data_IF_474105743583
#
_entry.id   IF_474105743583
#
_cell.length_a   1.000
_cell.length_b   1.000
_cell.length_c   1.000
_cell.angle_alpha   90.00
_cell.angle_beta   90.00
_cell.angle_gamma   90.00
#
_symmetry.space_group_name_H-M   'P 1'
#
loop_
_entity.id
_entity.type
_entity.pdbx_description
1 polymer ?
#
# COMPACT_ATOMS: atom_id res chain seq x y z
N UNK A 1 18.54 5.28 -8.52
CA UNK A 1 18.27 6.26 -9.60
C UNK A 1 16.72 6.18 -9.35
N UNK A 2 15.70 5.04 -8.83
CA UNK A 2 14.35 5.49 -9.55
C UNK A 2 13.50 6.01 -7.93
N UNK A 3 14.34 6.11 -6.72
CA UNK A 3 13.73 7.17 -5.86
C UNK A 3 14.46 8.87 -6.36
N UNK A 4 14.97 9.10 -7.36
CA UNK A 4 15.18 10.15 -8.01
C UNK A 4 14.17 10.79 -8.49
N UNK A 5 13.66 9.40 -9.54
CA UNK A 5 12.80 9.85 -10.39
C UNK A 5 11.70 9.76 -9.72
N UNK A 6 10.96 8.91 -8.87
CA UNK A 6 9.86 9.40 -7.60
C UNK A 6 9.80 10.67 -7.28
N UNK A 7 11.40 11.43 -6.51
CA UNK A 7 11.25 12.59 -6.10
C UNK A 7 11.08 13.99 -7.31
N UNK A 8 11.47 13.79 -8.20
CA UNK A 8 11.43 14.55 -9.05
C UNK A 8 9.64 14.62 -9.92
N UNK A 9 9.22 13.64 -9.99
CA UNK A 9 7.74 13.60 -10.49
C UNK A 9 6.52 13.89 -9.00
N UNK A 10 7.35 13.72 -7.74
CA UNK A 10 6.36 14.47 -6.86
C UNK A 10 6.76 15.91 -6.95
N UNK A 11 7.86 16.84 -7.12
CA UNK A 11 7.76 17.65 -7.21
C UNK A 11 7.35 18.34 -8.24
N UNK A 12 7.27 18.04 -9.10
CA UNK A 12 6.50 18.77 -10.49
C UNK A 12 4.79 18.24 -10.73
N UNK A 13 4.58 17.32 -9.87
CA UNK A 13 2.77 16.75 -9.73
C UNK A 13 2.36 18.22 -8.94
N UNK A 14 3.24 18.40 -7.83
CA UNK A 14 2.97 19.29 -6.65
C UNK A 14 2.55 20.68 -7.72
N UNK A 15 4.21 21.03 -8.05
CA UNK A 15 3.82 22.39 -8.51
C UNK A 15 2.61 22.21 -9.70
N UNK A 16 2.47 21.36 -10.73
CA UNK A 16 1.13 21.23 -11.51
C UNK A 16 0.06 21.55 -11.02
N UNK A 17 -0.05 21.15 -9.67
CA UNK A 17 -1.63 21.12 -8.73
C UNK A 17 -1.60 22.83 -8.38
N UNK A 18 -0.27 23.49 -7.95
CA UNK A 18 -0.46 24.82 -7.24
C UNK A 18 -0.86 25.26 -8.39
N UNK A 19 -0.14 25.37 -9.49
CA UNK A 19 -0.37 26.13 -10.92
C UNK A 19 -2.11 26.26 -11.01
N UNK A 20 -2.37 25.35 -10.83
CA UNK A 20 -3.48 24.79 -11.65
C UNK A 20 -4.76 26.15 -11.34
N UNK A 21 -4.72 26.76 -10.65
CA UNK A 21 -5.75 27.68 -10.18
C UNK A 21 -5.55 29.41 -10.98
N UNK A 22 -3.98 29.70 -10.55
CA UNK A 22 -3.55 30.08 -11.78
C UNK A 22 -4.04 30.18 -13.19
N UNK A 23 -3.61 29.27 -13.56
CA UNK A 23 -3.78 28.68 -14.95
C UNK A 23 -4.83 29.19 -15.45
N UNK A 24 -6.30 28.54 -14.56
CA UNK A 24 -7.39 28.43 -14.47
C UNK A 24 -7.55 27.20 -15.68
N UNK A 25 -6.80 26.16 -15.45
CA UNK A 25 -6.80 24.75 -16.07
C UNK A 25 -7.04 23.64 -15.04
N UNK A 26 -8.08 22.84 -15.40
CA UNK A 26 -8.86 22.17 -14.47
C UNK A 26 -7.85 20.48 -15.05
N UNK A 27 -7.45 20.55 -16.40
CA UNK A 27 -6.16 19.03 -16.76
C UNK A 27 -5.31 19.34 -15.60
N UNK A 28 -4.83 20.39 -15.58
CA UNK A 28 -3.03 20.43 -14.65
C UNK A 28 -3.52 19.52 -13.71
N UNK A 29 -4.79 19.93 -12.65
CA UNK A 29 -4.95 19.22 -11.54
C UNK A 29 -4.65 17.57 -11.60
N UNK A 30 -5.70 17.00 -13.20
CA UNK A 30 -5.03 15.55 -13.83
C UNK A 30 -3.72 15.16 -13.55
N UNK A 31 -2.88 16.22 -14.59
CA UNK A 31 -1.83 15.57 -14.79
C UNK A 31 -1.08 15.65 -13.40
N UNK A 32 -1.33 17.00 -12.55
CA UNK A 32 -0.32 16.79 -11.19
C UNK A 32 -0.81 15.52 -10.74
N UNK A 33 -1.75 14.97 -10.50
CA UNK A 33 -2.20 13.80 -10.04
C UNK A 33 -1.61 12.53 -10.84
N UNK A 34 -1.28 12.38 -11.97
CA UNK A 34 -0.97 11.59 -12.70
C UNK A 34 0.79 11.68 -12.46
N UNK A 35 1.57 12.94 -12.36
CA UNK A 35 2.65 12.74 -12.03
C UNK A 35 3.27 12.41 -10.64
N UNK A 36 2.31 12.90 -9.19
CA UNK A 36 2.37 12.46 -7.93
C UNK A 36 1.79 10.98 -8.16
N UNK A 37 0.91 10.36 -9.42
CA UNK A 37 1.18 8.78 -9.25
C UNK A 37 2.27 8.43 -9.66
N UNK A 38 2.95 8.35 -10.62
CA UNK A 38 4.42 8.16 -10.64
C UNK A 38 5.15 8.11 -9.53
N UNK A 39 4.98 9.32 -8.71
CA UNK A 39 6.30 9.18 -7.50
C UNK A 39 6.00 8.54 -6.76
N UNK A 40 4.85 7.59 -6.26
CA UNK A 40 4.35 6.13 -5.66
C UNK A 40 5.02 4.87 -5.66
N UNK A 41 5.86 5.22 -7.29
CA UNK A 41 6.87 4.29 -7.22
C UNK A 41 7.94 3.86 -6.27
N UNK A 42 8.53 4.62 -5.37
CA UNK A 42 9.03 5.22 -4.37
C UNK A 42 8.54 4.27 -2.84
N UNK A 43 6.76 3.67 -2.80
CA UNK A 43 6.97 3.08 -2.06
C UNK A 43 6.96 1.41 -2.14
N UNK A 44 7.54 1.27 -3.34
CA UNK A 44 8.19 0.01 -3.37
C UNK A 44 9.15 -0.07 -3.08
N UNK A 45 10.12 1.19 -3.03
CA UNK A 45 11.72 0.77 -2.22
C UNK A 45 11.46 0.71 -0.66
N UNK A 46 10.43 1.49 -0.32
CA UNK A 46 10.21 1.52 0.84
C UNK A 46 9.90 0.39 1.98
N UNK A 47 9.10 -0.35 1.42
CA UNK A 47 8.80 -1.95 1.24
C UNK A 47 9.97 -2.77 1.24
N UNK A 48 10.40 -2.76 0.14
CA UNK A 48 11.78 -3.32 0.03
C UNK A 48 12.39 -3.42 0.90
N UNK A 49 12.55 -2.15 1.27
CA UNK A 49 14.17 -2.21 3.17
C UNK A 49 13.01 -2.75 4.11
N UNK A 50 11.87 -2.58 3.73
CA UNK A 50 11.39 -3.35 5.57
C UNK A 50 11.31 -4.60 4.88
N UNK A 51 11.39 -5.72 4.04
CA UNK A 51 11.37 -6.82 4.30
C UNK A 51 12.68 -8.10 3.56
N UNK A 52 13.39 -7.03 3.01
CA UNK A 52 14.79 -7.36 2.47
C UNK A 52 15.73 -8.31 3.66
N UNK A 53 15.71 -9.43 3.46
CA UNK A 53 16.68 -9.93 4.31
C UNK A 53 18.23 -10.18 4.29
N UNK A 54 18.70 -9.30 3.68
CA UNK A 54 20.23 -8.96 3.77
C UNK A 54 20.40 -7.50 4.27
N UNK A 55 18.97 -7.08 5.14
CA UNK A 55 18.81 -5.99 5.49
C UNK A 55 18.43 -6.41 6.89
N UNK A 56 17.16 -6.85 6.80
CA UNK A 56 16.46 -6.93 7.99
C UNK A 56 16.35 -8.38 8.09
N UNK A 57 16.38 -8.79 9.41
CA UNK A 57 16.37 -10.01 10.17
C UNK A 57 14.81 -10.41 10.72
N UNK A 58 14.40 -11.64 10.18
CA UNK A 58 12.90 -11.67 10.09
C UNK A 58 11.80 -11.46 11.24
N UNK A 59 12.70 -11.24 12.86
CA UNK A 59 12.60 -10.79 13.83
C UNK A 59 11.52 -9.31 13.52
N UNK A 60 12.18 -8.51 13.00
CA UNK A 60 11.92 -6.97 12.89
C UNK A 60 11.39 -5.99 11.61
N UNK A 61 10.82 -7.61 10.75
CA UNK A 61 10.32 -7.09 9.84
C UNK A 61 8.65 -6.18 10.26
N UNK A 62 7.90 -7.43 10.77
CA UNK A 62 6.35 -6.46 11.31
C UNK A 62 6.64 -5.49 11.89
N UNK A 63 7.77 -5.20 12.76
CA UNK A 63 8.05 -3.72 13.07
C UNK A 63 8.49 -2.70 12.22
N UNK A 64 9.21 -2.76 11.41
CA UNK A 64 9.23 -2.09 10.63
C UNK A 64 7.97 -1.93 9.45
N UNK A 65 7.33 -2.59 8.84
CA UNK A 65 6.11 -3.29 8.77
C UNK A 65 5.53 -2.31 9.08
N UNK A 66 5.22 -1.96 10.48
CA UNK A 66 3.85 -1.02 11.57
C UNK A 66 4.48 0.05 11.81
N UNK A 67 6.06 0.70 12.13
CA UNK A 67 6.98 1.60 11.56
C UNK A 67 6.06 2.37 10.55
N UNK A 68 6.22 2.05 9.06
CA UNK A 68 5.89 2.01 7.79
C UNK A 68 4.12 2.43 8.14
N UNK A 69 3.44 1.99 8.25
CA UNK A 69 1.62 2.04 8.90
C UNK A 69 1.67 3.73 9.60
N UNK A 70 2.43 3.44 10.41
CA UNK A 70 2.60 4.96 11.80
C UNK A 70 2.73 5.98 10.87
N UNK A 71 3.89 6.08 10.14
CA UNK A 71 4.31 6.65 9.27
C UNK A 71 3.22 7.40 8.32
N UNK A 72 2.63 6.34 7.43
CA UNK A 72 1.51 6.93 6.70
C UNK A 72 0.46 7.24 7.77
N UNK A 73 -0.04 7.19 8.37
CA UNK A 73 -1.50 7.45 9.13
C UNK A 73 -0.84 8.78 9.75
N UNK A 74 0.25 9.29 10.12
CA UNK A 74 0.96 10.91 10.79
C UNK A 74 0.58 11.28 9.23
N UNK A 75 1.17 10.95 7.89
CA UNK A 75 0.89 12.01 6.70
C UNK A 75 -0.25 12.28 6.22
N UNK A 76 -1.31 11.17 6.80
CA UNK A 76 -2.88 11.31 6.50
C UNK A 76 -3.49 12.03 7.39
N UNK A 77 -2.71 12.21 8.97
CA UNK A 77 -3.54 13.18 9.84
C UNK A 77 -3.48 14.44 9.43
N UNK A 78 -1.58 15.00 9.60
CA UNK A 78 -0.67 16.12 8.92
C UNK A 78 -1.45 16.78 7.81
N UNK A 79 -1.59 15.81 6.63
CA UNK A 79 -2.32 16.15 5.38
C UNK A 79 -3.05 17.08 5.42
N UNK A 80 -4.79 16.70 5.37
CA UNK A 80 -5.68 16.97 5.66
C UNK A 80 -5.55 18.33 6.78
N UNK A 81 -5.09 18.32 7.91
CA UNK A 81 -5.38 19.50 8.75
C UNK A 81 -4.47 20.64 8.70
N UNK A 82 -3.04 20.39 7.87
CA UNK A 82 -2.13 21.28 7.65
C UNK A 82 -3.32 22.03 6.02
N UNK A 83 -2.91 21.33 5.31
CA UNK A 83 -4.31 21.61 4.38
C UNK A 83 -5.52 22.15 4.65
N UNK A 84 -6.07 22.29 5.17
CA UNK A 84 -7.37 22.72 6.24
C UNK A 84 -7.18 23.95 6.34
N UNK A 85 -6.12 24.19 7.29
CA UNK A 85 -5.37 25.63 8.22
C UNK A 85 -5.18 26.54 6.98
N UNK A 86 -4.19 25.98 5.78
CA UNK A 86 -3.67 26.73 5.08
C UNK A 86 -4.88 27.55 4.20
N UNK A 87 -5.86 26.74 3.58
CA UNK A 87 -6.93 27.13 3.45
C UNK A 87 -8.01 28.38 4.02
N UNK A 88 -7.86 27.85 5.21
CA UNK A 88 -8.44 28.96 6.13
C UNK A 88 -7.58 30.34 6.24
N UNK A 89 -6.08 30.05 6.43
CA UNK A 89 -5.67 30.84 6.72
C UNK A 89 -5.77 32.28 5.73
N UNK A 90 -5.47 31.81 4.25
CA UNK A 90 -6.06 32.88 3.06
C UNK A 90 -5.34 33.68 3.00
N UNK A 91 -4.14 33.10 2.37
CA UNK A 91 -2.89 34.11 2.03
C UNK A 91 -3.59 34.84 0.71
N UNK A 92 -3.32 36.20 1.19
CA UNK A 92 -3.96 37.29 -0.44
C UNK A 92 -2.84 37.47 -1.68
N UNK A 93 -1.97 36.56 -2.19
CA UNK A 93 -1.30 36.38 -2.96
C UNK A 93 -1.85 35.49 -4.31
N UNK A 94 -2.03 36.29 -5.64
CA UNK A 94 -2.62 35.00 -6.25
C UNK A 94 -1.79 33.81 -6.95
N UNK A 95 -0.59 33.82 -6.62
CA UNK A 95 0.54 32.21 -6.66
C UNK A 95 0.50 31.68 -5.00
N UNK A 96 0.54 32.11 -4.06
CA UNK A 96 -0.04 31.64 -3.16
C UNK A 96 -1.10 31.89 -1.83
N UNK A 97 -2.19 31.10 -2.37
CA UNK A 97 -3.20 31.25 -1.35
C UNK A 97 -4.46 29.62 -0.80
N UNK A 98 -4.91 30.19 0.11
CA UNK A 98 -5.39 29.00 0.79
C UNK A 98 -5.78 27.55 -0.36
N UNK A 99 -5.55 27.84 -1.64
CA UNK A 99 -5.87 26.54 -2.45
C UNK A 99 -4.33 26.38 -3.17
N UNK A 100 -3.62 27.05 -3.37
CA UNK A 100 -2.21 26.93 -3.71
C UNK A 100 -1.33 26.62 -3.36
N UNK A 101 -1.09 27.18 -2.09
CA UNK A 101 -0.15 26.86 -1.11
C UNK A 101 0.10 25.47 -0.30
N UNK A 102 -0.79 24.64 -0.22
CA UNK A 102 -0.71 23.04 -0.10
C UNK A 102 0.34 22.58 -1.51
N UNK A 103 0.46 23.03 -2.34
CA UNK A 103 0.58 22.56 -3.74
C UNK A 103 2.09 22.93 -3.75
N UNK A 104 2.54 24.42 -3.15
CA UNK A 104 4.10 25.02 -2.91
C UNK A 104 5.03 24.28 -1.76
N UNK A 105 4.39 24.17 -0.83
CA UNK A 105 4.10 23.72 0.72
C UNK A 105 5.17 22.17 0.44
N UNK A 106 4.35 21.03 -0.26
CA UNK A 106 4.71 20.12 -0.83
C UNK A 106 5.75 19.81 -1.74
N UNK A 107 5.60 20.26 -2.68
CA UNK A 107 6.57 20.60 -3.37
C UNK A 107 8.00 21.33 -2.66
N UNK A 108 8.33 21.89 -1.66
CA UNK A 108 9.17 22.41 -1.33
C UNK A 108 9.82 21.16 0.08
N UNK A 109 8.87 20.74 -0.17
CA UNK A 109 8.70 19.49 1.47
C UNK A 109 9.74 18.00 0.45
N UNK A 110 9.44 17.87 -0.37
CA UNK A 110 9.92 16.69 -1.07
C UNK A 110 11.06 17.01 -1.86
N UNK A 111 11.37 18.64 -2.04
CA UNK A 111 12.74 19.07 -2.46
C UNK A 111 13.96 18.56 -1.33
N UNK A 112 13.54 19.16 -0.60
CA UNK A 112 14.09 19.48 1.09
C UNK A 112 14.41 17.46 0.69
N UNK A 113 13.61 16.54 1.05
CA UNK A 113 13.23 15.14 0.75
C UNK A 113 14.51 14.48 -0.09
N UNK A 114 14.21 15.08 -1.21
CA UNK A 114 15.22 14.82 -1.91
C UNK A 114 16.67 14.96 -2.00
N UNK A 115 17.50 15.86 -1.66
CA UNK A 115 18.06 16.65 -0.74
C UNK A 115 19.06 15.61 -0.12
N UNK A 116 18.16 15.38 0.82
CA UNK A 116 18.71 14.29 1.94
C UNK A 116 18.61 12.46 0.92
N UNK A 117 17.40 12.17 0.86
CA UNK A 117 17.95 11.15 -0.69
C UNK A 117 19.34 11.24 -1.28
N UNK A 118 19.19 12.60 -1.92
CA UNK A 118 20.65 12.57 -2.40
C UNK A 118 22.26 12.23 -1.34
N UNK A 119 22.16 13.04 -0.79
CA UNK A 119 23.21 12.39 0.47
C UNK A 119 23.48 11.47 1.56
N UNK A 120 22.07 10.49 1.89
CA UNK A 120 22.32 9.82 3.26
C UNK A 120 21.69 8.10 2.81
N UNK A 121 20.89 8.01 0.92
CA UNK A 121 20.39 7.08 1.14
C UNK A 121 21.63 6.45 -0.28
N UNK A 122 21.84 5.01 0.70
CA UNK A 122 22.23 4.06 0.25
C UNK A 122 21.66 3.05 -0.35
N UNK A 123 21.88 2.93 -2.18
CA UNK A 123 21.10 1.27 -2.30
C UNK A 123 21.61 -0.05 -1.53
N UNK A 124 20.41 -0.92 -2.21
CA UNK A 124 21.33 -2.85 -1.43
C UNK A 124 22.28 -2.88 -1.88
N UNK A 125 22.99 -3.20 -1.54
CA UNK A 125 23.94 -4.32 -1.70
C UNK A 125 23.71 -5.28 -2.74
N UNK A 126 24.40 -5.17 -4.26
CA UNK A 126 23.73 -5.91 -4.86
C UNK A 126 24.61 -7.61 -4.64
N UNK A 127 23.66 -8.70 -4.61
CA UNK A 127 24.76 -9.90 -4.18
C UNK A 127 25.79 -10.09 -5.63
N UNK A 128 27.23 -10.15 -5.13
CA UNK A 128 28.15 -10.40 -6.13
C UNK A 128 27.39 -11.37 -7.27
N UNK A 129 28.14 -11.02 -8.56
CA UNK A 129 27.60 -11.76 -9.62
C UNK A 129 27.79 -13.20 -9.57
N UNK A 130 27.24 -13.80 -9.68
CA UNK A 130 27.19 -15.71 -9.61
C UNK A 130 28.13 -15.64 -10.80
N UNK A 131 29.59 -16.15 -10.30
CA UNK A 131 30.33 -16.66 -11.37
C UNK A 131 29.64 -18.16 -11.44
N UNK A 132 28.72 -18.12 -12.86
CA UNK A 132 28.84 -19.48 -13.23
C UNK A 132 30.68 -19.99 -12.97
N UNK A 133 30.46 -20.91 -12.06
CA UNK A 133 31.47 -21.94 -12.19
C UNK A 133 31.13 -23.03 -13.15
N UNK A 134 31.38 -22.78 -14.67
CA UNK A 134 31.38 -24.02 -15.22
C UNK A 134 32.68 -24.31 -14.53
N UNK A 135 31.76 -25.85 -14.44
CA UNK A 135 32.57 -26.88 -14.08
C UNK A 135 32.76 -27.48 -15.56
N UNK A 136 33.94 -27.29 -15.93
CA UNK A 136 34.82 -27.62 -17.02
C UNK A 136 34.58 -29.01 -16.55
N UNK A 137 34.08 -30.19 -16.48
CA UNK A 137 34.57 -31.26 -16.79
C UNK A 137 35.47 -31.73 -17.75
N UNK A 138 36.59 -32.13 -17.68
CA UNK A 138 37.74 -32.67 -18.38
C UNK A 138 37.12 -33.45 -19.26
N UNK A 139 36.15 -33.09 -20.39
CA UNK A 139 35.86 -34.26 -21.52
C UNK A 139 37.35 -34.85 -21.88
N UNK A 140 37.98 -36.02 -21.74
CA UNK A 140 38.39 -36.87 -21.78
C UNK A 140 38.63 -36.72 -23.96
N UNK A 141 40.01 -36.16 -24.23
CA UNK A 141 40.22 -36.01 -25.12
C UNK A 141 40.38 -37.46 -25.54
N UNK A 142 39.23 -38.13 -26.19
CA UNK A 142 39.64 -39.74 -27.29
C UNK A 142 38.85 -39.42 -28.64
N UNK A 143 39.43 -39.45 -29.78
CA UNK A 143 39.42 -40.36 -31.32
C UNK A 143 38.88 -39.02 -32.44
N UNK A 144 40.17 -38.65 -33.02
CA UNK A 144 39.70 -38.32 -34.24
C UNK A 144 39.55 -39.65 -34.80
N UNK A 145 38.26 -39.38 -35.68
CA UNK A 145 38.35 -39.93 -37.34
C UNK A 145 36.84 -39.53 -38.02
N UNK A 146 37.66 -39.17 -38.98
CA UNK A 146 36.78 -39.14 -40.60
C UNK A 146 35.60 -38.26 -40.90
N UNK A 147 35.91 -37.44 -42.12
CA UNK A 147 34.58 -36.46 -42.61
C UNK A 147 33.60 -37.24 -43.47
N UNK A 148 32.14 -37.22 -43.58
CA UNK A 148 31.64 -37.53 -44.51
C UNK A 148 30.05 -36.76 -44.59
N UNK A 149 29.44 -36.54 -45.51
CA UNK A 149 28.53 -34.83 -45.66
C UNK A 149 27.38 -34.65 -45.85
N UNK A 150 26.76 -34.08 -45.65
CA UNK A 150 25.35 -33.48 -45.99
C UNK A 150 24.00 -34.16 -45.23
N UNK A 151 23.32 -33.54 -43.79
CA UNK A 151 22.46 -33.93 -43.61
C UNK A 151 21.17 -32.58 -43.65
N UNK A 152 20.41 -32.28 -44.50
CA UNK A 152 19.21 -32.07 -44.10
C UNK A 152 18.84 -30.70 -42.57
N UNK A 153 18.59 -29.31 -43.52
CA UNK A 153 18.27 -28.78 -42.84
C UNK A 153 16.90 -28.56 -41.97
N UNK A 154 16.89 -29.41 -40.36
CA UNK A 154 16.06 -29.35 -39.74
C UNK A 154 15.94 -27.83 -38.82
N UNK A 155 14.63 -27.42 -38.62
CA UNK A 155 14.57 -26.28 -38.30
C UNK A 155 15.17 -26.14 -36.82
N UNK A 156 16.04 -25.52 -36.87
CA UNK A 156 16.96 -25.16 -35.46
C UNK A 156 15.42 -24.61 -34.48
N UNK A 157 15.40 -25.58 -33.48
CA UNK A 157 14.47 -24.98 -32.47
C UNK A 157 15.19 -24.48 -31.26
N UNK A 158 15.44 -23.26 -31.30
CA UNK A 158 16.26 -22.46 -30.62
C UNK A 158 15.99 -23.39 -29.36
N UNK A 159 16.28 -23.04 -28.24
CA UNK A 159 16.40 -23.90 -26.95
C UNK A 159 15.59 -22.49 -26.05
N UNK A 160 14.44 -22.72 -25.01
CA UNK A 160 13.55 -21.97 -24.94
C UNK A 160 14.91 -20.86 -24.09
N UNK A 161 14.52 -19.70 -24.05
CA UNK A 161 15.98 -19.05 -23.39
C UNK A 161 15.93 -18.96 -21.37
N UNK A 162 17.18 -19.12 -21.38
CA UNK A 162 17.48 -19.80 -19.90
C UNK A 162 16.18 -18.63 -18.62
N UNK A 163 16.20 -17.86 -19.05
CA UNK A 163 14.64 -16.76 -17.98
C UNK A 163 13.77 -17.80 -17.98
N UNK A 164 13.10 -18.62 -18.80
CA UNK A 164 11.87 -19.19 -18.59
C UNK A 164 11.98 -20.33 -18.08
N UNK A 165 12.82 -21.49 -18.35
CA UNK A 165 12.95 -21.95 -17.47
C UNK A 165 13.21 -21.94 -16.10
N UNK A 166 14.34 -21.09 -15.65
CA UNK A 166 14.29 -20.35 -13.88
C UNK A 166 12.96 -20.19 -13.47
N UNK A 167 12.34 -19.15 -14.20
CA UNK A 167 10.75 -18.81 -13.86
C UNK A 167 10.08 -20.15 -13.71
N UNK A 168 10.19 -21.19 -14.43
CA UNK A 168 9.10 -22.31 -14.31
C UNK A 168 9.54 -23.04 -13.16
N UNK A 169 10.77 -23.52 -13.00
CA UNK A 169 11.43 -24.25 -11.60
C UNK A 169 10.96 -23.68 -10.67
N UNK A 170 11.19 -22.19 -10.39
CA UNK A 170 10.69 -21.24 -9.07
C UNK A 170 9.44 -21.52 -8.98
N UNK A 171 8.28 -21.39 -9.97
CA UNK A 171 6.83 -21.78 -9.88
C UNK A 171 6.50 -22.79 -9.23
N UNK A 172 7.44 -24.11 -10.08
CA UNK A 172 7.16 -25.38 -8.97
C UNK A 172 7.73 -25.13 -7.86
N UNK A 173 8.48 -24.60 -7.07
CA UNK A 173 8.69 -24.62 -5.61
C UNK A 173 7.64 -24.32 -4.94
N UNK A 174 6.73 -23.20 -5.26
CA UNK A 174 5.67 -22.94 -4.53
C UNK A 174 4.47 -24.09 -4.47
N UNK A 175 4.18 -24.14 -2.84
CA UNK A 175 3.32 -25.23 -2.56
C UNK A 175 1.43 -24.96 -3.16
N UNK A 176 0.73 -25.68 -3.37
CA UNK A 176 -0.69 -24.69 -3.61
C UNK A 176 -1.43 -24.16 -2.38
N UNK A 177 -0.70 -24.43 -0.87
CA UNK A 177 -1.14 -23.86 0.08
C UNK A 177 -0.68 -22.53 0.44
N UNK A 178 0.99 -21.86 -0.33
CA UNK A 178 1.52 -21.36 -0.23
C UNK A 178 1.00 -20.01 -1.70
N UNK A 179 0.44 -20.78 -2.41
CA UNK A 179 -0.21 -19.80 -3.52
C UNK A 179 -1.77 -19.36 -2.72
N UNK A 180 -2.63 -20.55 -1.80
CA UNK A 180 -3.69 -19.91 -0.82
C UNK A 180 -3.22 -18.74 -0.16
N UNK A 181 -1.92 -18.80 0.61
CA UNK A 181 -1.62 -17.66 1.53
C UNK A 181 -1.59 -16.18 0.47
N UNK A 182 -0.57 -16.03 -0.31
CA UNK A 182 -0.34 -15.19 -1.41
C UNK A 182 -1.99 -14.77 -1.80
N UNK A 183 -2.86 -15.38 -1.82
CA UNK A 183 -3.76 -14.51 -2.40
C UNK A 183 -5.15 -13.89 -1.05
N UNK A 184 -4.81 -14.66 -0.45
CA UNK A 184 -5.59 -14.26 1.28
C UNK A 184 -4.73 -13.04 1.74
N UNK A 185 -3.35 -12.76 1.79
CA UNK A 185 -2.96 -11.97 1.87
C UNK A 185 -2.89 -10.55 0.89
N UNK A 186 -2.92 -10.94 -0.38
CA UNK A 186 -3.20 -10.05 -1.49
C UNK A 186 -4.60 -9.43 -0.94
N UNK A 187 -5.81 -9.99 -0.99
CA UNK A 187 -7.07 -10.10 -1.00
C UNK A 187 -7.41 -9.13 0.16
N UNK A 188 -6.56 -8.94 1.69
CA UNK A 188 -6.54 -8.49 2.75
C UNK A 188 -5.81 -7.08 2.56
N UNK A 189 -4.57 -7.16 1.83
CA UNK A 189 -4.38 -5.97 1.51
C UNK A 189 -5.31 -4.77 0.42
N UNK A 190 -5.60 -5.29 -0.81
CA UNK A 190 -6.96 -4.80 -1.76
C UNK A 190 -8.10 -4.54 -0.44
N UNK A 191 -8.58 -4.78 0.64
CA UNK A 191 -9.87 -4.87 1.41
C UNK A 191 -9.43 -3.91 2.17
N UNK A 192 -8.43 -3.81 2.78
CA UNK A 192 -7.91 -3.21 4.00
C UNK A 192 -8.54 -1.43 3.29
N UNK A 193 -7.65 -1.02 1.51
CA UNK A 193 -6.72 -0.40 1.21
C UNK A 193 -8.37 0.06 0.82
N UNK A 194 -9.21 -0.84 0.54
CA UNK A 194 -10.87 -0.53 -0.13
C UNK A 194 -11.46 0.31 0.82
N UNK A 195 -11.10 0.06 1.90
CA UNK A 195 -11.87 0.66 3.31
C UNK A 195 -11.29 1.54 3.46
N UNK A 196 -10.63 1.80 3.57
CA UNK A 196 -9.81 2.97 4.42
C UNK A 196 -9.84 4.30 3.07
N UNK A 197 -9.75 3.22 1.58
CA UNK A 197 -9.82 4.85 1.01
C UNK A 197 -11.42 5.44 0.63
N UNK A 198 -12.07 4.46 0.77
CA UNK A 198 -13.71 4.42 0.41
C UNK A 198 -14.12 5.85 1.53
N UNK A 199 -13.78 5.39 3.00
CA UNK A 199 -13.79 5.87 4.06
C UNK A 199 -13.35 7.59 3.82
N UNK A 200 -12.04 7.52 3.46
CA UNK A 200 -11.39 9.08 3.51
C UNK A 200 -11.78 9.78 2.30
N UNK A 201 -12.20 9.04 1.54
CA UNK A 201 -13.14 9.94 0.37
C UNK A 201 -14.52 9.99 0.56
N UNK A 202 -15.40 9.55 1.33
CA UNK A 202 -16.88 9.53 1.65
C UNK A 202 -17.08 10.52 2.29
N UNK A 203 -15.98 10.35 3.71
CA UNK A 203 -16.58 11.04 4.66
C UNK A 203 -16.42 12.97 4.56
N UNK A 204 -15.68 13.59 3.72
CA UNK A 204 -16.34 15.08 3.16
C UNK A 204 -17.86 15.01 2.06
N UNK A 205 -17.64 14.25 1.36
CA UNK A 205 -19.08 13.91 0.80
C UNK A 205 -20.48 13.58 1.62
N UNK A 206 -20.04 12.73 2.54
CA UNK A 206 -21.63 12.24 3.38
C UNK A 206 -21.43 13.71 4.84
N UNK A 207 -20.36 13.92 5.04
CA UNK A 207 -20.63 14.97 6.18
C UNK A 207 -21.43 16.30 5.60
N UNK A 208 -20.98 16.53 4.34
CA UNK A 208 -21.66 17.79 3.78
C UNK A 208 -23.56 17.34 3.45
N UNK A 209 -23.69 16.65 3.33
CA UNK A 209 -24.72 15.66 2.40
C UNK A 209 -25.76 15.41 3.93
N UNK A 210 -25.06 14.82 4.64
CA UNK A 210 -25.33 15.13 5.85
C UNK A 210 -26.38 15.97 7.00
N UNK A 211 -27.30 16.23 6.66
CA UNK A 211 -28.05 17.70 7.94
C UNK A 211 -28.09 18.03 8.82
N UNK A 212 -27.44 16.95 9.83
CA UNK A 212 -27.11 17.08 11.06
C UNK A 212 -25.41 17.40 11.11
N UNK A 213 -24.68 17.31 10.09
CA UNK A 213 -23.42 17.57 10.02
C UNK A 213 -22.90 19.17 9.19
N UNK A 214 -23.32 18.99 8.40
CA UNK A 214 -23.11 20.08 7.69
C UNK A 214 -21.40 20.63 7.29
N UNK A 215 -20.94 19.49 6.76
CA UNK A 215 -19.41 19.89 7.13
C UNK A 215 -18.82 20.75 5.66
N UNK A 216 -17.97 21.62 6.09
CA UNK A 216 -17.10 22.41 4.91
C UNK A 216 -16.03 21.26 4.73
N UNK A 217 -14.92 21.71 3.67
CA UNK A 217 -13.94 20.42 3.55
C UNK A 217 -13.14 20.79 4.71
N UNK A 218 -12.69 21.88 5.51
CA UNK A 218 -11.91 21.81 6.65
C UNK A 218 -12.61 21.00 7.60
N UNK A 219 -13.79 21.12 7.72
CA UNK A 219 -14.29 20.64 8.93
C UNK A 219 -14.03 18.27 8.96
N UNK A 220 -13.91 18.34 7.49
CA UNK A 220 -13.99 17.05 7.60
C UNK A 220 -12.64 16.73 7.51
N UNK A 221 -11.51 17.50 6.85
CA UNK A 221 -10.39 17.67 7.37
C UNK A 221 -9.76 17.22 8.59
N UNK A 222 -10.19 17.96 9.63
CA UNK A 222 -10.35 18.11 11.11
C UNK A 222 -10.66 16.70 11.56
N UNK A 223 -11.55 16.18 10.99
CA UNK A 223 -12.21 15.12 11.92
C UNK A 223 -11.46 13.84 11.47
N UNK A 224 -10.98 13.96 9.87
CA UNK A 224 -9.88 12.62 9.74
C UNK A 224 -8.98 12.95 10.60
N UNK A 225 -8.18 14.00 10.46
CA UNK A 225 -7.02 13.90 11.40
C UNK A 225 -7.25 13.78 12.79
N UNK A 226 -8.31 14.05 13.24
CA UNK A 226 -9.18 13.79 15.19
C UNK A 226 -8.88 12.53 15.66
N UNK A 227 -9.21 11.80 14.12
CA UNK A 227 -9.62 10.60 14.26
C UNK A 227 -8.18 9.53 14.12
N UNK A 228 -6.92 10.16 13.29
CA UNK A 228 -5.91 9.93 13.00
C UNK A 228 -5.11 9.90 14.18
N UNK A 229 -5.35 11.17 14.64
CA UNK A 229 -3.91 11.48 16.41
C UNK A 229 -4.86 10.25 17.10
N UNK A 230 -6.24 10.06 17.65
CA UNK A 230 -6.76 9.34 18.59
C UNK A 230 -6.25 7.64 18.49
N UNK A 231 -5.74 7.59 17.11
CA UNK A 231 -5.51 6.12 16.71
C UNK A 231 -4.20 5.85 17.07
N UNK A 232 -3.09 7.00 16.24
CA UNK A 232 -1.49 7.33 16.55
C UNK A 232 -1.08 6.29 18.22
N UNK A 233 -1.47 6.81 19.17
CA UNK A 233 -0.59 5.42 20.64
C UNK A 233 -1.23 4.11 20.33
N UNK A 234 -2.20 3.92 20.18
CA UNK A 234 -2.22 2.39 19.57
C UNK A 234 -2.21 1.64 18.70
N UNK A 235 -1.49 2.35 17.43
CA UNK A 235 -0.98 1.77 15.97
C UNK A 235 0.78 1.93 16.98
N UNK A 236 1.28 2.53 17.71
CA UNK A 236 2.71 2.65 18.10
C UNK A 236 2.52 1.31 19.31
N UNK A 237 1.54 1.32 19.97
CA UNK A 237 1.72 0.18 20.58
C UNK A 237 1.46 -0.74 20.26
N UNK A 238 0.27 -1.42 18.49
CA UNK A 238 0.32 -2.37 18.09
C UNK A 238 2.06 -2.48 17.77
N UNK A 239 3.08 -1.66 17.26
CA UNK A 239 4.43 -1.97 17.50
C UNK A 239 5.08 -3.12 17.87
N UNK A 240 5.09 -2.51 19.58
CA UNK A 240 5.45 -3.21 20.95
C UNK A 240 4.57 -4.45 21.06
N UNK A 241 3.37 -4.49 20.63
CA UNK A 241 2.57 -5.89 20.55
C UNK A 241 3.44 -6.96 19.61
N UNK A 242 3.44 -6.15 18.15
CA UNK A 242 3.28 -7.31 17.45
C UNK A 242 5.06 -7.87 17.27
N UNK A 243 5.72 -7.73 18.06
CA UNK A 243 7.27 -8.08 18.49
C UNK A 243 6.58 -9.60 19.79
N UNK A 244 5.78 -9.31 20.21
CA UNK A 244 5.29 -11.04 21.11
C UNK A 244 3.94 -11.81 20.27
N UNK A 245 3.66 -10.79 19.33
CA UNK A 245 1.84 -11.54 19.32
C UNK A 245 2.12 -12.27 17.92
N UNK A 246 1.71 -13.42 17.06
CA UNK A 246 1.65 -13.70 15.98
C UNK A 246 0.80 -13.37 14.71
N UNK A 247 1.80 -13.14 13.90
CA UNK A 247 1.00 -12.08 12.90
C UNK A 247 -0.76 -12.55 12.81
N UNK A 248 -0.18 -13.67 12.32
CA UNK A 248 -2.60 -13.90 11.85
C UNK A 248 -3.62 -13.15 13.31
N UNK A 249 -3.21 -13.31 14.90
CA UNK A 249 -3.56 -13.44 15.70
C UNK A 249 -3.62 -11.67 15.20
N UNK A 250 -2.80 -10.77 15.11
CA UNK A 250 -2.93 -9.06 14.66
C UNK A 250 -3.70 -9.15 13.80
N UNK A 251 -3.92 -9.84 12.50
CA UNK A 251 -4.51 -9.63 11.31
C UNK A 251 -6.05 -10.46 11.44
N UNK A 252 -6.44 -11.00 12.14
CA UNK A 252 -7.32 -11.33 13.25
C UNK A 252 -7.81 -10.38 13.91
N UNK A 253 -7.56 -9.99 15.03
CA UNK A 253 -7.65 -9.05 15.43
C UNK A 253 -7.63 -7.40 14.74
N UNK A 254 -7.50 -6.98 13.94
CA UNK A 254 -7.49 -5.96 13.05
C UNK A 254 -8.81 -6.04 12.35
N UNK A 255 -8.78 -7.16 11.52
CA UNK A 255 -9.94 -7.28 10.67
C UNK A 255 -11.34 -7.48 11.66
N UNK A 256 -11.35 -8.11 12.74
CA UNK A 256 -12.61 -8.09 13.73
C UNK A 256 -12.74 -6.64 14.21
N UNK A 257 -11.71 -5.89 14.14
CA UNK A 257 -12.07 -4.28 15.23
C UNK A 257 -13.01 -4.04 13.94
N UNK A 258 -12.03 -3.69 12.17
CA UNK A 258 -12.61 -2.96 11.35
C UNK A 258 -13.95 -3.14 10.77
N UNK A 259 -14.10 -4.77 10.92
CA UNK A 259 -15.76 -5.01 10.91
C UNK A 259 -16.59 -5.08 11.94
N UNK A 260 -16.16 -4.67 13.18
CA UNK A 260 -16.92 -3.99 14.58
C UNK A 260 -16.98 -2.67 14.25
N UNK A 261 -16.47 -1.50 13.64
CA UNK A 261 -16.40 -0.29 13.50
C UNK A 261 -17.27 -0.18 11.76
N UNK A 262 -17.31 -1.04 11.12
CA UNK A 262 -18.58 -1.16 9.87
C UNK A 262 -20.33 -1.30 10.31
N UNK A 263 -19.86 -2.68 11.21
CA UNK A 263 -21.19 -2.89 11.79
C UNK A 263 -21.95 -2.25 12.31
N UNK A 264 -21.13 -1.21 13.27
CA UNK A 264 -21.73 -0.39 14.08
C UNK A 264 -22.21 0.97 13.61
N UNK A 265 -21.33 1.31 12.19
CA UNK A 265 -21.87 2.45 11.26
C UNK A 265 -23.20 2.08 10.63
N UNK A 266 -22.91 0.34 10.36
CA UNK A 266 -24.63 0.10 10.05
C UNK A 266 -25.73 0.09 10.70
N UNK A 267 -26.00 -0.30 12.05
CA UNK A 267 -26.92 -0.38 12.65
C UNK A 267 -26.95 1.22 13.47
N UNK A 268 -26.22 2.18 13.19
CA UNK A 268 -26.32 4.02 13.27
C UNK A 268 -27.19 4.14 11.92
N UNK A 269 -27.13 3.55 10.66
CA UNK A 269 -27.48 4.06 9.39
C UNK A 269 -29.27 3.48 9.34
N UNK A 270 -29.02 2.35 10.27
CA UNK A 270 -30.39 1.90 9.99
C UNK A 270 -31.15 2.54 11.45
N UNK A 271 -31.18 2.99 12.23
CA UNK A 271 -31.45 3.82 12.88
C UNK A 271 -31.66 5.25 12.54
N UNK A 272 -31.47 5.76 11.64
CA UNK A 272 -31.26 7.13 11.16
C UNK A 272 -30.35 8.03 12.07
N UNK A 273 -29.77 7.67 12.96
CA UNK A 273 -29.13 8.39 14.41
C UNK A 273 -27.79 8.81 14.09
N UNK A 274 -27.50 9.30 12.45
CA UNK A 274 -26.72 9.95 12.56
C UNK A 274 -25.76 10.90 13.00
N UNK A 275 -24.63 10.54 14.10
CA UNK A 275 -24.65 12.28 14.45
C UNK A 275 -22.78 12.14 14.76
N UNK A 276 -22.48 13.34 15.22
CA UNK A 276 -20.83 13.75 15.21
C UNK A 276 -20.15 12.36 16.04
N UNK A 277 -20.47 12.52 17.20
CA UNK A 277 -19.65 10.91 18.16
C UNK A 277 -19.89 9.90 17.64
N UNK A 278 -20.90 9.49 16.83
CA UNK A 278 -21.12 8.14 16.42
C UNK A 278 -20.21 7.56 15.06
N UNK A 279 -20.57 8.45 14.13
CA UNK A 279 -19.68 8.79 13.14
C UNK A 279 -18.20 8.57 13.57
N UNK A 280 -17.48 9.21 14.52
CA UNK A 280 -16.30 10.04 14.85
C UNK A 280 -15.98 8.22 15.30
N UNK A 281 -16.16 7.47 16.30
CA UNK A 281 -16.21 6.44 16.94
C UNK A 281 -16.04 5.16 15.84
N UNK A 282 -16.86 5.27 14.83
CA UNK A 282 -16.62 4.23 13.96
C UNK A 282 -15.95 4.64 12.58
N UNK A 283 -15.14 5.47 12.73
CA UNK A 283 -14.50 6.25 11.81
C UNK A 283 -13.01 5.78 12.45
N UNK A 284 -13.15 6.22 13.51
CA UNK A 284 -11.75 5.32 14.68
C UNK A 284 -11.52 4.02 14.46
N UNK A 285 -12.91 3.14 14.97
CA UNK A 285 -12.39 1.75 14.85
C UNK A 285 -12.29 1.21 13.73
N UNK A 286 -12.70 1.55 12.23
CA UNK A 286 -12.50 1.30 10.87
C UNK A 286 -11.28 1.98 10.32
N UNK A 287 -10.89 2.83 11.03
CA UNK A 287 -9.09 3.63 10.37
C UNK A 287 -8.03 2.54 11.29
N UNK A 288 -7.93 2.40 12.75
CA UNK A 288 -7.69 1.62 13.37
C UNK A 288 -7.14 -0.16 13.35
N UNK A 289 -8.45 -0.56 13.23
CA UNK A 289 -8.84 -1.84 12.96
C UNK A 289 -8.03 -2.56 11.20
N UNK A 290 -8.20 -1.64 10.06
CA UNK A 290 -7.82 -1.51 8.50
C UNK A 290 -6.28 -1.20 8.88
N UNK A 291 -5.68 -0.04 9.62
CA UNK A 291 -4.09 0.12 9.39
C UNK A 291 -3.83 -1.30 10.18
N UNK A 292 -4.01 -1.31 11.16
CA UNK A 292 -3.50 -3.19 11.91
C UNK A 292 -3.40 -3.98 11.19
N UNK A 293 -4.48 -4.55 10.26
CA UNK A 293 -4.40 -5.49 9.46
C UNK A 293 -3.45 -5.31 8.31
N UNK A 294 -3.18 -3.99 7.79
CA UNK A 294 -2.64 -4.11 6.86
C UNK A 294 -0.85 -4.00 7.18
N UNK A 295 -0.92 -3.78 8.21
CA UNK A 295 1.18 -3.95 8.50
C UNK A 295 1.02 -5.05 8.18
N UNK A 296 0.29 -6.30 8.70
CA UNK A 296 0.78 -7.53 9.00
C UNK A 296 0.54 -8.33 7.91
N UNK A 297 -0.03 -8.04 6.40
CA UNK A 297 -0.04 -8.46 5.16
C UNK A 297 1.21 -8.89 4.47
N UNK A 298 2.07 -7.58 4.26
CA UNK A 298 3.34 -8.02 3.58
C UNK A 298 4.65 -8.58 4.65
N UNK A 299 4.39 -8.28 5.63
CA UNK A 299 5.24 -9.13 7.06
C UNK A 299 4.82 -10.68 7.06
N UNK A 300 3.42 -11.26 6.89
CA UNK A 300 3.16 -12.43 6.98
C UNK A 300 3.32 -12.76 5.57
N UNK A 301 3.38 -12.37 4.29
CA UNK A 301 3.90 -12.74 3.29
C UNK A 301 5.26 -13.29 3.14
N UNK A 302 6.20 -12.45 3.53
CA UNK A 302 7.05 -12.01 3.66
C UNK A 302 8.17 -13.45 4.82
N UNK A 303 7.46 -13.59 5.20
CA UNK A 303 7.56 -14.85 6.11
C UNK A 303 7.28 -16.33 6.30
N UNK A 304 6.24 -16.37 4.52
CA UNK A 304 6.09 -17.37 4.25
C UNK A 304 6.76 -17.98 2.85
N UNK A 305 7.33 -16.78 2.57
CA UNK A 305 7.38 -17.17 1.09
C UNK A 305 9.15 -17.81 0.88
N UNK A 306 9.91 -18.25 0.09
CA UNK A 306 11.63 -18.01 -0.52
C UNK A 306 12.10 -16.50 -0.59
N UNK A 307 13.52 -16.06 -0.07
CA UNK A 307 13.76 -14.95 -0.02
C UNK A 307 13.54 -14.48 -1.21
N UNK A 308 13.81 -15.71 -2.09
CA UNK A 308 14.40 -15.26 -3.76
C UNK A 308 12.75 -14.98 -4.65
N UNK A 309 11.07 -15.31 -3.99
CA UNK A 309 9.81 -14.54 -3.73
C UNK A 309 9.89 -13.41 -3.30
N UNK A 310 10.29 -12.66 -2.56
CA UNK A 310 10.38 -11.41 -1.60
C UNK A 310 9.90 -10.52 -2.48
N UNK A 311 10.62 -10.22 -3.32
CA UNK A 311 10.44 -9.36 -4.88
C UNK A 311 9.53 -9.26 -4.95
N UNK A 312 8.84 -10.66 -5.99
CA UNK A 312 7.37 -10.31 -6.54
C UNK A 312 6.50 -10.66 -5.97
N UNK A 313 6.46 -11.16 -4.59
CA UNK A 313 5.74 -10.95 -3.56
C UNK A 313 4.98 -9.81 -3.11
N UNK A 314 5.98 -8.72 -2.79
CA UNK A 314 5.99 -7.30 -2.47
C UNK A 314 5.15 -6.86 -3.61
N UNK A 315 5.73 -6.78 -5.23
CA UNK A 315 5.14 -6.69 -6.16
C UNK A 315 3.33 -6.75 -6.18
N UNK A 316 3.03 -7.63 -6.15
CA UNK A 316 1.39 -8.74 -5.97
C UNK A 316 1.03 -7.58 -5.04
N UNK A 317 1.54 -7.75 -3.29
CA UNK A 317 0.73 -7.00 -2.43
C UNK A 317 0.73 -5.35 -2.82
N UNK A 318 1.46 -4.69 -3.74
CA UNK A 318 1.51 -3.36 -3.76
C UNK A 318 0.73 -2.87 -5.16
N UNK A 319 0.39 -3.93 -6.14
CA UNK A 319 -0.80 -4.20 -7.29
C UNK A 319 -2.43 -4.22 -6.01
N UNK A 320 -2.30 -5.00 -5.39
CA UNK A 320 -3.45 -5.36 -4.67
C UNK A 320 -3.30 -3.72 -3.77
N UNK A 321 -2.57 -3.32 -3.02
CA UNK A 321 -2.93 -2.01 -2.37
C UNK A 321 -3.27 -0.82 -3.64
N UNK A 322 -2.55 -1.06 -4.19
CA UNK A 322 -3.23 0.29 -5.39
C UNK A 322 -4.83 0.20 -5.80
N UNK A 323 -4.79 -0.84 -6.16
CA UNK A 323 -6.09 -1.84 -6.86
C UNK A 323 -7.61 -1.39 -5.87
N UNK A 324 -6.83 -1.41 -4.27
CA UNK A 324 -7.83 -1.18 -2.90
C UNK A 324 -7.84 0.18 -2.85
N UNK A 325 -6.87 1.13 -3.39
CA UNK A 325 -6.92 2.58 -2.95
C UNK A 325 -7.57 3.22 -4.03
N UNK A 326 -7.61 2.17 -5.75
CA UNK A 326 -7.92 3.60 -6.55
C UNK A 326 -9.91 3.02 -6.40
N UNK A 327 -9.70 1.44 -6.41
CA UNK A 327 -11.87 1.32 -6.22
C UNK A 327 -12.22 1.60 -5.09
N UNK A 328 -11.61 1.43 -3.58
CA UNK A 328 -11.90 2.50 -2.64
C UNK A 328 -12.26 4.16 -2.54
N UNK A 329 -11.32 4.96 -3.38
CA UNK A 329 -11.42 6.26 -3.78
C UNK A 329 -12.77 6.54 -4.75
N UNK A 330 -12.71 5.76 -5.51
CA UNK A 330 -14.17 5.92 -6.40
C UNK A 330 -15.90 5.35 -5.49
N UNK A 331 -15.65 4.29 -5.15
CA UNK A 331 -16.73 3.87 -4.30
C UNK A 331 -17.17 4.45 -3.20
N UNK A 332 -16.00 4.95 -2.16
CA UNK A 332 -16.24 6.56 -1.45
C UNK A 332 -16.84 7.28 -1.97
N UNK A 333 -16.33 8.01 -2.87
CA UNK A 333 -16.62 9.10 -3.75
C UNK A 333 -18.45 9.10 -4.13
N UNK A 334 -18.71 7.67 -4.50
CA UNK A 334 -20.07 7.80 -4.84
C UNK A 334 -21.28 6.68 -3.46
N UNK A 335 -20.60 7.27 -2.86
CA UNK A 335 -21.65 6.45 -1.71
C UNK A 335 -22.50 6.95 -0.72
N UNK A 336 -22.65 8.13 -0.74
CA UNK A 336 -23.98 8.68 -0.75
C UNK A 336 -25.41 8.66 -1.90
N UNK A 337 -24.50 9.05 -3.01
CA UNK A 337 -25.52 7.99 -4.85
C UNK A 337 -26.03 7.05 -4.22
N UNK A 338 -25.27 5.73 -4.39
CA UNK A 338 -25.36 4.33 -3.99
C UNK A 338 -26.51 4.06 -2.89
N UNK A 339 -26.25 4.91 -1.81
CA UNK A 339 -26.90 4.52 -0.84
C UNK A 339 -25.99 4.13 0.81
N UNK A 340 -25.67 4.75 1.64
CA UNK A 340 -25.12 4.68 2.71
C UNK A 340 -24.85 3.44 3.24
N UNK A 341 -26.35 2.71 3.24
CA UNK A 341 -26.44 1.00 3.82
C UNK A 341 -25.89 0.14 2.83
N UNK A 342 -26.00 0.39 1.51
CA UNK A 342 -24.93 -0.84 0.40
C UNK A 342 -23.77 -0.33 0.62
N UNK A 343 -23.13 0.73 0.74
CA UNK A 343 -21.64 1.28 0.70
C UNK A 343 -21.04 0.83 1.77
N UNK A 344 -21.26 0.78 3.13
CA UNK A 344 -20.81 -0.26 3.88
C UNK A 344 -21.35 -1.81 3.95
N UNK A 345 -22.29 -2.11 3.26
CA UNK A 345 -23.09 -3.75 3.37
C UNK A 345 -21.89 -4.37 2.10
N UNK A 346 -21.07 -3.73 1.37
CA UNK A 346 -20.66 -3.98 0.04
C UNK A 346 -18.86 -4.19 0.76
N UNK A 347 -19.04 -3.22 1.93
CA UNK A 347 -16.96 -3.05 2.56
C UNK A 347 -17.71 -4.36 3.61
N UNK A 348 -18.69 -4.68 4.58
CA UNK A 348 -18.58 -5.75 5.18
C UNK A 348 -19.15 -6.91 4.52
N UNK A 349 -19.35 -7.49 3.15
CA UNK A 349 -18.99 -8.23 2.73
C UNK A 349 -17.89 -8.89 1.78
N UNK A 350 -17.28 -7.93 1.30
CA UNK A 350 -15.65 -8.05 1.25
C UNK A 350 -14.75 -8.16 2.50
N UNK A 351 -15.44 -7.82 3.43
CA UNK A 351 -14.40 -8.35 4.70
C UNK A 351 -15.08 -9.79 4.58
N UNK A 352 -16.20 -10.16 5.18
CA UNK A 352 -16.10 -11.19 5.27
C UNK A 352 -15.87 -12.47 4.18
N UNK A 353 -15.42 -12.52 2.82
CA UNK A 353 -14.64 -13.12 2.04
C UNK A 353 -13.29 -13.24 2.94
N UNK A 354 -12.73 -12.73 2.93
CA UNK A 354 -11.38 -12.24 3.61
C UNK A 354 -11.64 -13.42 5.29
N UNK A 355 -12.64 -12.79 5.22
CA UNK A 355 -12.88 -13.87 7.43
C UNK A 355 -12.72 -15.21 7.15
N UNK A 356 -13.25 -16.02 5.71
CA UNK A 356 -13.52 -17.44 5.12
C UNK A 356 -12.34 -17.56 4.53
N UNK A 357 -11.48 -17.05 3.94
CA UNK A 357 -9.92 -17.36 3.60
C UNK A 357 -9.18 -17.37 4.53
N UNK A 358 -9.32 -16.50 5.37
CA UNK A 358 -8.28 -16.33 6.34
C UNK A 358 -8.29 -17.62 7.39
N UNK A 359 -9.87 -17.95 7.45
CA UNK A 359 -10.21 -19.06 8.27
C UNK A 359 -10.08 -20.66 7.88
N UNK A 360 -10.11 -20.49 6.45
CA UNK A 360 -9.72 -22.11 5.69
C UNK A 360 -8.21 -21.91 5.89
N UNK A 361 -7.44 -20.94 5.82
CA UNK A 361 -5.53 -21.29 5.82
C UNK A 361 -5.30 -20.90 7.09
N UNK A 362 -6.32 -20.60 8.41
CA UNK A 362 -5.81 -20.47 9.65
C UNK A 362 -4.44 -20.67 9.91
N UNK A 363 -4.34 -22.54 10.06
CA UNK A 363 -2.89 -23.27 10.27
C UNK A 363 -1.70 -22.82 9.43
N UNK A 364 -2.23 -22.54 8.35
CA UNK A 364 -1.08 -22.16 6.97
C UNK A 364 -0.46 -20.85 7.08
N UNK A 365 -1.25 -19.78 7.53
CA UNK A 365 -0.88 -18.73 8.36
C UNK A 365 0.27 -18.73 9.62
N UNK A 366 0.08 -19.89 10.13
CA UNK A 366 0.91 -19.96 11.11
C UNK A 366 2.58 -19.70 11.01
N UNK A 367 3.48 -18.65 11.49
CA UNK A 367 4.77 -18.48 11.02
C UNK A 367 5.36 -18.43 12.55
N UNK A 368 7.00 -18.52 12.62
CA UNK A 368 7.75 -18.70 13.77
C UNK A 368 7.37 -17.41 14.50
N UNK A 369 6.98 -17.02 15.99
CA UNK A 369 6.99 -15.55 16.30
C UNK A 369 8.53 -15.06 15.92
N UNK A 370 8.64 -14.12 16.10
CA UNK A 370 9.67 -12.92 15.96
C UNK A 370 10.89 -13.53 17.37
#
# INVERSE_FOLDING_TARGET
>A
MPLHVSCCFAILGHIAYAVAFRANFLYLILIGRCLTGVSFTMFMYCKRYCTDPRIVGIRRRTALAGWQVVCQGLGLSLGPFLGGLLYKVGFSNSIFNGYTSPGWIMAGIYAGFWVLVTKFFEDIPQPPPMTMMELSLPIAKGLETEPCPNYSSAPATSPPSPIDESFRAQLSLITLSQWGVIICMCWFSMVCFFVLGSWEANLPVFGAATVNLRWSPFDAGNFIALGAIICFPFLLANILAARRIQDRKLLAFGATLGLAGLTAFLFILYNDKVNYDSLFGCWCTVALGFNIATAITLSLLSKQLPPQWNGRASIAIQCSNFTGRVTGAIWGGSGVSVGMMNFVGLEIAMVGIGVILFTALWNKLKTKNG
#
